data_IF_193220707953
#
_entry.id   IF_193220707953
#
_cell.length_a   1.000
_cell.length_b   1.000
_cell.length_c   1.000
_cell.angle_alpha   90.00
_cell.angle_beta   90.00
_cell.angle_gamma   90.00
#
_symmetry.space_group_name_H-M   'P 1'
#
loop_
_entity.id
_entity.type
_entity.pdbx_description
1 polymer ?
#
# COMPACT_ATOMS: atom_id res chain seq x y z
N UNK A 1 4.31 3.05 -19.06
CA UNK A 1 4.94 1.62 -18.52
C UNK A 1 5.97 1.95 -17.40
N UNK A 2 6.14 2.62 -16.71
CA UNK A 2 6.72 2.55 -15.28
C UNK A 2 5.96 2.73 -14.06
N UNK A 3 4.61 3.32 -14.42
CA UNK A 3 3.78 3.78 -12.67
C UNK A 3 2.55 2.66 -12.97
N UNK A 4 2.17 1.43 -13.59
CA UNK A 4 1.17 0.56 -14.18
C UNK A 4 2.06 -0.77 -12.81
N UNK A 5 3.50 -0.54 -12.86
CA UNK A 5 4.29 -1.85 -12.35
C UNK A 5 4.15 -1.49 -10.81
N UNK A 6 3.86 -0.25 -10.33
CA UNK A 6 3.86 0.36 -8.56
C UNK A 6 2.31 -0.43 -7.87
N UNK A 7 1.35 0.15 -8.69
CA UNK A 7 -0.16 -0.75 -8.49
C UNK A 7 -0.32 -2.31 -8.32
N UNK A 8 0.72 -2.66 -9.71
CA UNK A 8 0.72 -4.20 -9.50
C UNK A 8 1.36 -5.37 -8.54
N UNK A 9 2.80 -4.29 -8.07
CA UNK A 9 3.96 -4.80 -7.13
C UNK A 9 2.91 -4.38 -5.70
N UNK A 10 2.11 -3.79 -5.60
CA UNK A 10 2.03 -3.26 -3.86
C UNK A 10 0.86 -4.22 -3.57
N UNK A 11 -0.23 -4.55 -4.51
CA UNK A 11 -0.90 -5.71 -4.81
C UNK A 11 -0.36 -7.19 -4.49
N UNK A 12 0.72 -7.73 -4.69
CA UNK A 12 1.12 -8.52 -4.43
C UNK A 12 1.63 -8.41 -3.38
N UNK A 13 2.49 -7.28 -2.96
CA UNK A 13 3.13 -7.57 -1.62
C UNK A 13 1.76 -7.72 -0.55
N UNK A 14 0.93 -7.26 -0.66
CA UNK A 14 -0.31 -7.56 0.60
C UNK A 14 -1.38 -8.64 0.31
N UNK A 15 -1.11 -9.77 -1.17
CA UNK A 15 -1.46 -10.57 -1.07
C UNK A 15 -0.90 -11.83 -0.59
N UNK A 16 0.32 -11.70 -0.26
CA UNK A 16 1.23 -12.98 0.19
C UNK A 16 0.97 -13.40 1.06
N UNK A 17 0.75 -12.59 2.29
CA UNK A 17 0.25 -13.16 3.44
C UNK A 17 -0.97 -14.00 3.99
N UNK A 18 -2.44 -14.54 2.80
CA UNK A 18 -3.19 -15.08 3.08
C UNK A 18 -3.13 -16.00 2.19
N UNK A 19 -3.30 -17.51 2.13
CA UNK A 19 -3.17 -18.74 1.77
C UNK A 19 -3.84 -19.16 0.73
N UNK A 20 -3.58 -19.92 -0.50
CA UNK A 20 -4.50 -20.02 -1.57
C UNK A 20 -5.80 -20.05 -1.79
N UNK A 21 -6.94 -19.21 -2.24
CA UNK A 21 -8.29 -19.63 -2.30
C UNK A 21 -8.08 -19.79 -4.03
N UNK A 22 -9.29 -20.48 -4.33
CA UNK A 22 -9.84 -20.80 -5.83
C UNK A 22 -10.46 -19.05 -6.24
N UNK A 23 -9.14 -18.02 -6.70
CA UNK A 23 -9.70 -16.63 -6.90
C UNK A 23 -10.73 -16.56 -8.07
N UNK A 24 -11.91 -16.21 -8.27
CA UNK A 24 -12.76 -16.60 -9.44
C UNK A 24 -12.15 -16.13 -10.54
N UNK A 25 -12.33 -16.76 -11.76
CA UNK A 25 -11.96 -16.40 -13.02
C UNK A 25 -12.02 -15.23 -13.83
N UNK A 26 -11.20 -14.25 -13.85
CA UNK A 26 -11.56 -12.89 -14.52
C UNK A 26 -11.57 -13.08 -16.39
N UNK A 27 -12.80 -12.56 -16.64
CA UNK A 27 -13.33 -12.55 -17.93
C UNK A 27 -12.48 -11.83 -18.42
N UNK A 28 -12.00 -11.44 -20.31
CA UNK A 28 -11.30 -9.88 -20.38
C UNK A 28 -12.30 -9.84 -21.57
N UNK A 29 -13.68 -10.40 -22.09
CA UNK A 29 -14.35 -10.25 -23.26
C UNK A 29 -15.79 -10.27 -22.85
N UNK A 30 -16.75 -9.50 -23.22
CA UNK A 30 -18.42 -10.01 -22.54
C UNK A 30 -18.74 -11.55 -23.65
N UNK A 31 -17.88 -11.44 -24.99
CA UNK A 31 -18.61 -12.51 -25.49
C UNK A 31 -18.08 -13.98 -24.87
N UNK A 32 -16.58 -14.36 -24.31
CA UNK A 32 -16.41 -15.22 -23.65
C UNK A 32 -17.51 -15.21 -22.00
N UNK A 33 -17.24 -13.90 -21.69
CA UNK A 33 -18.60 -13.80 -20.36
C UNK A 33 -19.46 -14.42 -20.48
N UNK A 34 -20.54 -14.25 -21.86
CA UNK A 34 -21.36 -14.83 -21.78
C UNK A 34 -21.82 -16.13 -22.36
N UNK A 35 -20.50 -17.03 -22.78
CA UNK A 35 -21.00 -18.22 -23.07
C UNK A 35 -21.10 -18.89 -21.69
N UNK A 36 -21.00 -18.61 -20.56
CA UNK A 36 -20.72 -18.86 -19.18
C UNK A 36 -21.34 -17.68 -18.10
N UNK A 37 -22.56 -17.19 -18.12
CA UNK A 37 -22.76 -16.08 -17.72
C UNK A 37 -23.08 -17.06 -16.14
N UNK A 38 -23.21 -17.59 -16.01
CA UNK A 38 -23.94 -17.99 -14.04
C UNK A 38 -22.24 -17.99 -13.42
N UNK A 39 -21.40 -18.38 -14.00
CA UNK A 39 -20.22 -18.43 -13.41
C UNK A 39 -19.19 -17.02 -13.11
N UNK A 40 -19.93 -15.97 -13.73
CA UNK A 40 -19.04 -14.57 -14.13
C UNK A 40 -19.38 -13.59 -13.02
N UNK A 41 -18.38 -13.64 -12.11
CA UNK A 41 -18.46 -13.19 -11.02
C UNK A 41 -16.93 -11.22 -11.32
N UNK A 42 -16.04 -11.91 -11.94
CA UNK A 42 -15.27 -10.28 -12.52
C UNK A 42 -15.25 -10.47 -14.09
N UNK A 43 -15.39 -9.49 -14.68
CA UNK A 43 -14.87 -9.03 -15.77
C UNK A 43 -14.40 -7.42 -15.39
N UNK A 44 -12.99 -7.59 -16.39
CA UNK A 44 -12.41 -6.57 -17.08
C UNK A 44 -12.51 -6.34 -18.73
N UNK A 45 -12.80 -5.43 -18.85
CA UNK A 45 -12.16 -5.03 -20.36
C UNK A 45 -11.25 -3.99 -20.25
N UNK A 46 -10.25 -4.20 -21.34
CA UNK A 46 -9.33 -2.88 -21.41
C UNK A 46 -9.23 -3.39 -22.57
N UNK A 47 -8.16 -2.22 -23.27
CA UNK A 47 -7.74 -1.70 -24.37
C UNK A 47 -9.11 -1.74 -25.82
N UNK A 48 -9.94 -2.01 -25.36
CA UNK A 48 -11.27 -1.63 -26.66
C UNK A 48 -11.98 -0.60 -26.55
N UNK A 49 -11.97 -0.05 -27.45
CA UNK A 49 -12.74 1.30 -27.82
C UNK A 49 -14.25 1.29 -27.12
N UNK A 50 -14.39 1.50 -25.98
CA UNK A 50 -15.49 0.87 -25.82
C UNK A 50 -16.25 1.84 -25.18
N UNK A 51 -17.03 3.00 -26.06
CA UNK A 51 -17.91 3.81 -25.46
C UNK A 51 -18.83 3.67 -24.45
N UNK A 52 -20.16 2.64 -24.64
CA UNK A 52 -20.70 2.13 -23.97
C UNK A 52 -20.94 0.35 -23.68
N UNK A 53 -21.05 0.19 -22.49
CA UNK A 53 -21.89 -1.58 -22.72
C UNK A 53 -22.70 -1.74 -23.13
N UNK A 54 -22.85 -3.49 -24.03
CA UNK A 54 -24.23 -3.82 -24.25
C UNK A 54 -25.37 -4.08 -23.35
N UNK A 55 -26.28 -4.39 -24.00
CA UNK A 55 -27.76 -4.84 -22.76
C UNK A 55 -27.23 -6.28 -22.47
N UNK A 56 -26.66 -6.99 -23.38
CA UNK A 56 -26.58 -8.43 -23.32
C UNK A 56 -25.58 -8.70 -21.77
N UNK A 57 -24.73 -7.59 -21.50
CA UNK A 57 -24.03 -7.72 -20.00
C UNK A 57 -25.25 -7.87 -18.77
N UNK A 58 -26.42 -7.54 -19.10
CA UNK A 58 -27.45 -7.81 -17.79
C UNK A 58 -27.81 -9.37 -17.29
N UNK A 59 -27.61 -10.24 -18.69
CA UNK A 59 -27.29 -11.75 -18.38
C UNK A 59 -25.99 -11.74 -17.19
N UNK A 60 -25.23 -11.31 -16.74
CA UNK A 60 -24.37 -11.52 -15.76
C UNK A 60 -24.77 -10.96 -14.64
N UNK A 61 -25.48 -12.10 -13.81
CA UNK A 61 -26.30 -11.57 -12.82
C UNK A 61 -25.37 -11.86 -11.99
N UNK A 62 -24.76 -12.63 -11.42
CA UNK A 62 -23.51 -12.50 -10.38
C UNK A 62 -22.10 -11.92 -10.37
N UNK A 63 -22.51 -11.07 -11.52
CA UNK A 63 -20.73 -10.02 -11.47
C UNK A 63 -21.19 -9.33 -10.03
N UNK A 64 -19.54 -9.23 -9.70
CA UNK A 64 -19.40 -8.34 -8.28
C UNK A 64 -18.45 -7.26 -8.68
N UNK A 65 -17.48 -7.75 -9.28
CA UNK A 65 -16.33 -6.91 -10.09
C UNK A 65 -16.51 -6.49 -12.10
N UNK A 66 -16.44 -5.25 -11.94
CA UNK A 66 -16.54 -4.80 -13.42
C UNK A 66 -14.79 -3.67 -13.52
N UNK A 67 -13.91 -3.83 -14.39
CA UNK A 67 -12.69 -2.95 -14.69
C UNK A 67 -12.89 -2.61 -15.91
N UNK A 68 -13.37 -1.08 -16.62
CA UNK A 68 -13.24 -0.60 -17.43
C UNK A 68 -12.29 0.56 -17.97
N UNK A 69 -11.00 -0.21 -17.71
CA UNK A 69 -9.58 0.63 -17.29
C UNK A 69 -9.29 0.56 -18.88
N UNK A 70 -8.26 2.34 -19.08
CA UNK A 70 -7.49 2.40 -20.10
C UNK A 70 -8.71 2.49 -21.31
N UNK A 71 -10.42 2.90 -21.33
CA UNK A 71 -11.59 2.98 -21.96
C UNK A 71 -11.85 4.62 -22.58
N UNK A 72 -10.75 5.31 -23.15
CA UNK A 72 -11.05 6.39 -23.01
C UNK A 72 -11.99 7.01 -23.55
N UNK A 73 -12.75 6.49 -24.49
CA UNK A 73 -13.98 7.70 -25.07
C UNK A 73 -15.38 6.97 -24.30
N UNK A 74 -15.30 6.50 -23.08
CA UNK A 74 -16.11 6.02 -22.26
C UNK A 74 -16.82 6.78 -21.94
N UNK A 75 -18.42 6.36 -22.16
CA UNK A 75 -19.82 7.42 -21.66
C UNK A 75 -20.09 6.95 -20.43
N UNK A 76 -19.34 7.50 -19.28
CA UNK A 76 -19.59 6.63 -17.96
C UNK A 76 -20.98 6.98 -17.61
N UNK A 77 -21.78 7.74 -18.06
CA UNK A 77 -23.20 7.69 -17.32
C UNK A 77 -23.58 6.51 -18.22
N UNK A 78 -23.89 6.64 -19.53
CA UNK A 78 -24.69 5.45 -20.32
C UNK A 78 -24.14 4.37 -19.70
N UNK A 79 -23.00 4.25 -19.35
CA UNK A 79 -22.03 2.41 -18.71
C UNK A 79 -22.80 2.70 -17.06
N UNK A 80 -22.66 3.44 -16.35
CA UNK A 80 -23.77 3.58 -14.66
C UNK A 80 -24.91 3.01 -15.05
N UNK A 81 -25.59 3.58 -15.95
CA UNK A 81 -27.04 3.27 -16.26
C UNK A 81 -27.40 1.56 -16.51
N UNK A 82 -26.61 1.47 -17.53
CA UNK A 82 -26.58 -0.44 -17.74
C UNK A 82 -26.08 -1.04 -16.26
N UNK A 83 -25.14 -0.51 -15.91
CA UNK A 83 -24.43 -1.08 -14.49
C UNK A 83 -25.23 -1.18 -13.18
N UNK A 84 -26.23 -0.48 -13.07
CA UNK A 84 -27.35 0.30 -12.17
C UNK A 84 -28.23 -1.23 -12.23
N UNK A 85 -28.61 -1.89 -13.09
CA UNK A 85 -29.53 -3.19 -13.30
C UNK A 85 -28.23 -4.15 -12.80
N UNK A 86 -27.33 -4.17 -12.43
CA UNK A 86 -26.38 -5.69 -12.08
C UNK A 86 -26.64 -5.35 -10.21
N UNK A 87 -27.81 -6.12 -9.76
CA UNK A 87 -27.96 -5.81 -8.65
C UNK A 87 -26.46 -6.59 -7.22
N UNK A 88 -25.62 -7.31 -7.76
CA UNK A 88 -24.60 -8.15 -7.21
C UNK A 88 -23.40 -7.11 -7.55
N UNK A 89 -23.39 -6.50 -7.92
CA UNK A 89 -22.29 -5.90 -8.42
C UNK A 89 -21.77 -4.64 -7.15
N UNK A 90 -20.34 -4.71 -6.76
CA UNK A 90 -19.66 -3.87 -5.67
C UNK A 90 -18.44 -3.51 -5.34
N UNK A 91 -18.17 -4.04 -7.00
CA UNK A 91 -16.66 -3.24 -7.47
C UNK A 91 -16.78 -2.68 -8.55
N UNK A 92 -16.48 -1.48 -9.09
CA UNK A 92 -16.51 -0.53 -10.34
C UNK A 92 -14.70 0.36 -10.33
N UNK A 93 -14.28 -0.30 -11.31
CA UNK A 93 -12.93 0.05 -11.79
C UNK A 93 -13.13 0.64 -12.97
N UNK A 94 -12.33 2.05 -13.31
CA UNK A 94 -12.24 2.63 -14.64
C UNK A 94 -11.50 4.11 -14.67
N UNK A 95 -10.44 3.69 -14.28
CA UNK A 95 -8.54 4.12 -14.34
C UNK A 95 -8.74 4.67 -15.71
N UNK A 96 -7.50 5.45 -15.75
CA UNK A 96 -7.18 6.26 -17.25
C UNK A 96 -7.91 6.01 -18.52
N UNK A 97 -9.23 6.76 -17.87
CA UNK A 97 -10.06 7.36 -18.97
C UNK A 97 -10.02 8.74 -19.19
N UNK A 98 -9.51 9.57 -18.77
CA UNK A 98 -9.73 11.19 -18.60
C UNK A 98 -10.40 11.82 -18.58
N UNK A 99 -10.91 11.01 -17.57
CA UNK A 99 -12.78 11.84 -16.82
C UNK A 99 -12.07 12.98 -16.05
N UNK A 100 -13.05 14.39 -16.33
CA UNK A 100 -12.96 15.57 -16.05
C UNK A 100 -13.34 15.34 -14.33
N UNK A 101 -15.07 14.65 -14.45
CA UNK A 101 -15.49 14.47 -13.20
C UNK A 101 -16.75 13.62 -13.41
N UNK A 102 -17.49 13.29 -12.49
CA UNK A 102 -18.18 12.03 -12.24
C UNK A 102 -19.76 12.48 -12.83
N UNK A 103 -20.50 11.86 -12.94
CA UNK A 103 -21.62 11.81 -13.21
C UNK A 103 -22.71 11.26 -12.11
N UNK A 104 -24.05 12.28 -11.64
CA UNK A 104 -24.85 12.04 -10.43
C UNK A 104 -25.20 10.90 -10.48
N UNK A 105 -25.55 10.10 -11.61
CA UNK A 105 -26.02 8.80 -11.78
C UNK A 105 -25.20 7.89 -10.94
N UNK A 106 -23.87 8.25 -10.63
CA UNK A 106 -22.98 6.86 -9.94
C UNK A 106 -23.72 6.69 -8.56
N UNK A 107 -24.52 7.71 -8.04
CA UNK A 107 -25.72 6.95 -7.00
C UNK A 107 -26.34 6.01 -6.72
N UNK A 108 -26.36 5.59 -8.31
CA UNK A 108 -27.17 4.24 -8.72
C UNK A 108 -27.37 3.24 -8.49
N UNK A 109 -25.40 3.14 -8.15
CA UNK A 109 -24.81 1.93 -7.68
C UNK A 109 -24.62 1.41 -6.36
N UNK A 110 -26.05 1.56 -6.23
CA UNK A 110 -26.36 1.36 -4.45
C UNK A 110 -25.37 0.32 -3.60
N UNK A 111 -25.28 -0.67 -4.35
CA UNK A 111 -24.56 -1.94 -3.69
C UNK A 111 -22.99 -1.55 -3.61
N UNK A 112 -22.32 -0.73 -4.03
CA UNK A 112 -21.05 -0.51 -4.50
C UNK A 112 -20.27 -0.28 -3.11
N UNK A 113 -19.36 -1.63 -3.33
CA UNK A 113 -18.14 -1.34 -1.81
C UNK A 113 -17.14 -0.52 -2.44
N UNK A 114 -16.63 -0.87 -3.68
CA UNK A 114 -15.21 -0.29 -4.08
C UNK A 114 -15.00 0.36 -5.08
N UNK A 115 -14.64 1.70 -5.17
CA UNK A 115 -14.81 2.66 -6.53
C UNK A 115 -13.11 3.14 -7.15
N UNK A 116 -13.19 3.18 -7.76
CA UNK A 116 -11.87 2.90 -8.39
C UNK A 116 -11.51 4.15 -9.49
N UNK A 117 -11.33 5.35 -9.23
CA UNK A 117 -10.94 6.09 -10.27
C UNK A 117 -9.83 7.16 -10.35
N UNK A 118 -8.66 5.86 -10.82
CA UNK A 118 -7.24 6.17 -10.06
C UNK A 118 -6.88 7.04 -11.96
N UNK A 119 -6.09 8.03 -11.78
CA UNK A 119 -5.66 8.48 -13.60
C UNK A 119 -6.28 8.91 -14.01
N UNK A 120 -7.45 9.56 -13.71
CA UNK A 120 -7.96 10.78 -14.88
C UNK A 120 -7.67 11.79 -14.27
N UNK A 121 -8.61 13.12 -14.90
CA UNK A 121 -8.14 14.49 -14.83
C UNK A 121 -9.10 15.06 -13.91
N UNK A 122 -9.98 14.24 -12.47
CA UNK A 122 -11.06 15.11 -12.21
C UNK A 122 -10.73 15.89 -11.10
N UNK A 123 -11.14 16.98 -11.46
CA UNK A 123 -11.66 18.09 -10.48
C UNK A 123 -11.90 17.75 -9.60
N UNK A 124 -13.77 17.53 -9.25
CA UNK A 124 -14.05 17.31 -7.87
C UNK A 124 -14.41 16.22 -8.61
N UNK A 125 -15.26 15.08 -6.81
CA UNK A 125 -16.76 14.61 -7.01
C UNK A 125 -17.80 14.89 -6.95
N UNK A 126 -18.95 14.49 -7.49
CA UNK A 126 -20.13 14.69 -7.17
C UNK A 126 -20.96 14.96 -6.21
N UNK A 127 -21.68 15.52 -5.26
CA UNK A 127 -22.27 15.28 -3.94
C UNK A 127 -22.51 14.06 -3.70
N UNK A 128 -23.69 13.56 -4.87
CA UNK A 128 -24.49 12.38 -4.76
C UNK A 128 -23.65 11.17 -4.89
N UNK A 129 -22.22 10.89 -4.58
CA UNK A 129 -21.57 9.59 -4.55
C UNK A 129 -21.70 9.52 -2.57
N UNK A 130 -22.20 10.40 -2.24
CA UNK A 130 -22.57 9.98 -0.39
C UNK A 130 -23.50 9.55 -0.03
N UNK A 131 -24.62 9.15 -1.44
CA UNK A 131 -25.01 8.01 -1.87
C UNK A 131 -25.17 6.20 -1.84
N UNK A 132 -23.89 6.37 -1.83
CA UNK A 132 -23.04 5.34 -1.94
C UNK A 132 -23.06 4.47 -0.40
N UNK A 133 -23.90 4.14 -0.10
CA UNK A 133 -23.69 3.99 1.91
C UNK A 133 -22.71 2.57 1.79
N UNK A 134 -22.92 2.04 0.64
CA UNK A 134 -22.14 0.61 1.34
C UNK A 134 -20.38 0.80 1.05
N UNK A 135 -20.23 1.96 0.66
CA UNK A 135 -18.65 2.33 -0.09
C UNK A 135 -17.87 2.14 0.83
N UNK A 136 -16.83 1.91 0.97
CA UNK A 136 -15.57 0.58 2.10
C UNK A 136 -14.29 1.04 1.79
N UNK A 137 -14.19 1.51 -0.01
CA UNK A 137 -12.81 1.69 -0.14
C UNK A 137 -13.23 2.84 -1.54
N UNK A 138 -12.49 3.70 -1.42
CA UNK A 138 -12.24 4.54 -2.45
C UNK A 138 -10.62 4.82 -3.17
N UNK A 139 -10.54 4.76 -4.33
CA UNK A 139 -8.91 4.54 -4.55
C UNK A 139 -9.27 5.80 -6.01
N UNK A 140 -8.47 6.98 -5.37
CA UNK A 140 -8.81 8.40 -6.58
C UNK A 140 -7.52 8.83 -6.94
N UNK A 141 -6.14 8.30 -6.52
CA UNK A 141 -4.97 8.42 -6.72
C UNK A 141 -4.71 9.03 -8.15
N UNK A 142 -4.04 9.57 -8.76
CA UNK A 142 -3.06 10.13 -10.06
C UNK A 142 -4.44 10.93 -10.69
N UNK A 143 -4.71 11.62 -9.60
CA UNK A 143 -5.76 12.48 -10.14
C UNK A 143 -4.87 14.27 -9.92
N UNK A 144 -4.02 15.01 -10.18
CA UNK A 144 -3.30 16.15 -9.85
C UNK A 144 -4.15 17.24 -10.08
N UNK A 145 -5.12 17.50 -10.88
CA UNK A 145 -6.26 18.78 -10.11
C UNK A 145 -7.51 18.41 -9.37
N UNK A 146 -7.58 17.50 -8.63
CA UNK A 146 -8.51 17.35 -8.11
C UNK A 146 -8.51 18.16 -6.86
N UNK A 147 -9.77 18.43 -6.23
CA UNK A 147 -9.83 19.10 -5.00
C UNK A 147 -9.85 18.28 -4.22
N UNK A 148 -8.94 18.15 -3.13
CA UNK A 148 -8.96 17.27 -2.33
C UNK A 148 -9.93 17.60 -1.04
N UNK A 149 -9.84 18.97 -0.75
CA UNK A 149 -10.94 19.10 0.72
C UNK A 149 -12.35 18.95 0.09
N UNK A 150 -12.88 19.24 -1.24
CA UNK A 150 -14.34 18.93 -1.39
C UNK A 150 -14.19 17.54 -1.67
N UNK A 151 -13.44 16.84 -2.24
CA UNK A 151 -13.05 15.23 -2.05
C UNK A 151 -13.45 14.44 -0.52
N UNK A 152 -12.57 14.92 -0.11
CA UNK A 152 -12.81 14.27 1.41
C UNK A 152 -14.38 14.79 2.14
N UNK A 153 -14.73 16.21 2.20
CA UNK A 153 -16.14 17.16 2.95
C UNK A 153 -16.95 15.67 2.15
N UNK A 154 -17.07 15.84 0.69
CA UNK A 154 -18.21 14.43 -0.02
C UNK A 154 -18.22 12.83 1.06
N UNK A 155 -17.11 12.90 0.90
CA UNK A 155 -16.42 11.06 1.41
C UNK A 155 -17.23 11.16 2.77
N UNK A 156 -16.80 12.58 3.67
CA UNK A 156 -17.02 12.20 5.05
C UNK A 156 -18.88 12.30 5.86
N UNK A 157 -19.40 11.64 4.70
CA UNK A 157 -20.74 11.27 4.55
C UNK A 157 -20.96 9.93 4.06
N UNK A 158 -19.92 9.14 4.08
CA UNK A 158 -19.81 7.89 4.12
C UNK A 158 -19.71 6.88 5.61
N UNK A 159 -20.62 6.60 5.93
CA UNK A 159 -20.12 6.15 7.20
C UNK A 159 -19.39 4.94 7.32
N UNK A 160 -19.37 3.68 5.86
CA UNK A 160 -18.94 2.65 5.91
C UNK A 160 -17.33 3.17 5.34
N UNK A 161 -16.35 4.17 4.96
CA UNK A 161 -15.41 4.33 4.37
C UNK A 161 -14.63 3.94 5.56
N UNK A 162 -13.62 2.83 4.63
CA UNK A 162 -12.29 2.43 5.67
C UNK A 162 -10.69 2.54 4.62
N UNK A 163 -10.53 2.48 3.68
CA UNK A 163 -9.95 3.12 3.08
C UNK A 163 -9.83 3.89 1.92
N UNK A 164 -9.47 4.94 2.34
CA UNK A 164 -9.10 6.17 1.07
C UNK A 164 -7.59 5.95 0.58
N UNK A 165 -7.42 6.22 -0.44
CA UNK A 165 -6.07 6.16 -1.66
C UNK A 165 -5.88 7.65 -2.28
N UNK A 166 -5.26 8.38 -2.18
CA UNK A 166 -4.91 9.78 -2.40
C UNK A 166 -3.31 9.77 -3.22
N UNK A 167 -3.07 8.49 -4.09
CA UNK A 167 -1.39 8.38 -4.01
C UNK A 167 -1.77 9.72 -5.47
N UNK A 168 -0.33 10.01 -6.00
CA UNK A 168 0.29 10.70 -6.92
C UNK A 168 -1.15 11.73 -7.31
N UNK A 169 -1.20 12.81 -6.09
CA UNK A 169 -2.52 13.77 -6.26
C UNK A 169 -1.57 15.09 -6.42
N UNK A 170 -0.37 14.80 -6.16
CA UNK A 170 0.99 16.28 -6.25
C UNK A 170 0.62 17.47 -4.60
N UNK A 171 0.16 16.43 -4.03
CA UNK A 171 0.05 16.62 -2.52
C UNK A 171 1.08 17.33 -1.15
N UNK A 172 1.40 18.24 -1.32
CA UNK A 172 1.70 19.02 -0.59
C UNK A 172 1.17 19.08 1.10
N UNK A 173 -0.02 18.88 1.38
CA UNK A 173 -0.52 18.69 2.70
C UNK A 173 -1.70 18.14 2.53
N UNK A 174 -2.32 17.75 3.50
CA UNK A 174 -3.48 17.03 3.68
C UNK A 174 -5.26 18.06 4.49
N UNK A 175 -5.64 18.20 4.54
CA UNK A 175 -6.94 19.55 5.17
C UNK A 175 -7.25 18.76 5.82
N UNK A 176 -7.42 19.79 6.95
CA UNK A 176 -7.91 19.39 8.12
C UNK A 176 -9.45 18.53 8.15
N UNK A 177 -10.15 18.94 6.87
CA UNK A 177 -11.53 18.23 6.73
C UNK A 177 -11.48 16.31 6.64
N UNK A 178 -10.03 15.88 6.84
CA UNK A 178 -9.38 14.47 6.76
C UNK A 178 -10.19 13.88 7.98
N UNK A 179 -10.00 14.49 9.28
CA UNK A 179 -10.54 14.50 10.59
C UNK A 179 -12.03 14.28 10.67
N UNK A 180 -12.75 14.49 9.75
CA UNK A 180 -14.18 13.75 9.57
C UNK A 180 -14.65 12.96 9.01
N UNK A 181 -13.33 11.82 8.81
CA UNK A 181 -13.90 10.31 8.13
C UNK A 181 -13.27 9.84 9.03
N UNK A 182 -14.34 9.18 10.44
CA UNK A 182 -14.57 9.17 11.48
C UNK A 182 -14.37 7.48 11.63
N UNK A 183 -14.27 7.12 10.23
CA UNK A 183 -14.19 5.45 10.31
C UNK A 183 -12.86 4.98 9.54
N UNK A 184 -12.32 5.69 8.66
CA UNK A 184 -10.81 5.65 7.96
C UNK A 184 -10.28 4.55 8.87
N UNK A 185 -9.50 3.84 8.35
CA UNK A 185 -8.25 3.15 9.50
C UNK A 185 -7.12 2.81 8.23
N UNK A 186 -7.29 3.00 6.56
CA UNK A 186 -6.35 3.06 5.61
C UNK A 186 -6.66 4.18 4.86
N UNK A 187 -4.72 4.41 4.86
CA UNK A 187 -4.81 6.09 4.06
C UNK A 187 -3.94 5.55 3.47
N UNK A 188 -3.72 5.88 2.09
CA UNK A 188 -2.57 5.92 1.06
C UNK A 188 -2.17 7.34 0.28
N UNK A 189 -1.01 7.50 0.79
CA UNK A 189 -0.38 9.00 0.35
C UNK A 189 0.76 8.71 -0.78
N UNK A 190 1.24 7.92 -1.34
CA UNK A 190 2.53 7.21 -1.93
C UNK A 190 2.69 8.89 -2.92
N UNK A 191 3.81 8.60 -3.62
CA UNK A 191 4.36 9.55 -4.25
C UNK A 191 3.46 10.74 -4.42
N UNK A 192 3.24 11.37 -2.97
CA UNK A 192 3.37 12.77 -3.06
C UNK A 192 4.30 14.04 -3.01
N UNK A 193 4.01 15.02 -2.43
CA UNK A 193 4.72 16.07 -2.16
C UNK A 193 5.36 16.68 -0.85
N UNK A 194 4.70 15.66 -0.09
CA UNK A 194 4.72 15.72 1.85
C UNK A 194 6.32 15.74 2.40
N UNK A 195 6.45 16.73 3.41
CA UNK A 195 7.57 17.09 3.68
C UNK A 195 7.72 16.28 5.22
N UNK A 196 6.77 15.77 5.82
CA UNK A 196 6.44 15.77 7.35
C UNK A 196 4.40 15.16 7.37
N UNK A 197 4.75 14.65 8.45
CA UNK A 197 3.38 14.11 8.43
C UNK A 197 2.25 14.86 9.05
N UNK A 198 1.24 15.27 7.94
CA UNK A 198 0.06 16.30 8.55
C UNK A 198 0.08 16.39 9.58
N UNK A 199 -0.60 18.19 10.40
CA UNK A 199 -0.90 17.55 11.95
C UNK A 199 -2.59 16.99 11.24
N UNK A 200 -2.95 17.24 10.82
CA UNK A 200 -4.26 16.67 10.26
C UNK A 200 -4.44 14.97 10.76
N UNK A 201 -3.78 14.30 10.27
CA UNK A 201 -3.42 13.10 9.78
C UNK A 201 -3.43 12.70 11.55
N UNK A 202 -2.34 13.26 12.33
CA UNK A 202 -1.61 12.41 13.57
C UNK A 202 -3.29 12.44 14.23
N UNK A 203 -4.62 13.21 14.29
CA UNK A 203 -5.84 12.88 15.61
C UNK A 203 -6.79 11.58 14.37
N UNK A 204 -6.57 10.94 13.12
CA UNK A 204 -7.19 10.50 12.81
C UNK A 204 -7.90 8.77 13.19
N UNK A 205 -8.36 7.95 12.96
CA UNK A 205 -8.24 6.94 13.28
C UNK A 205 -7.89 5.41 13.27
N UNK A 206 -6.86 6.25 11.78
CA UNK A 206 -6.24 5.34 10.97
C UNK A 206 -5.45 4.08 11.87
N UNK A 207 -4.87 2.70 11.23
CA UNK A 207 -4.14 1.85 11.51
C UNK A 207 -3.24 1.63 10.65
N UNK A 208 -3.44 2.20 9.11
CA UNK A 208 -2.39 1.59 8.06
C UNK A 208 -2.25 3.14 7.30
N UNK A 209 -1.04 3.48 7.47
CA UNK A 209 -0.62 4.99 6.65
C UNK A 209 0.80 4.63 5.83
N UNK A 210 0.28 4.71 4.69
CA UNK A 210 1.12 4.73 3.48
C UNK A 210 1.48 6.33 2.86
N UNK A 211 3.26 6.45 3.43
CA UNK A 211 3.76 8.15 2.71
C UNK A 211 4.72 7.49 1.89
N UNK A 212 5.14 6.12 1.25
CA UNK A 212 5.93 5.80 0.13
C UNK A 212 6.22 7.12 -0.82
N UNK A 213 7.32 7.41 -1.20
CA UNK A 213 7.73 8.24 -2.63
C UNK A 213 7.12 9.56 -2.34
N UNK A 214 7.64 10.23 -0.77
CA UNK A 214 7.57 11.71 -0.79
C UNK A 214 8.79 11.76 -0.22
N UNK A 215 8.56 13.28 0.15
CA UNK A 215 9.76 14.27 0.79
C UNK A 215 10.37 14.39 2.09
N UNK A 216 9.78 13.21 2.89
CA UNK A 216 9.98 13.04 4.44
C UNK A 216 11.54 13.01 4.71
N UNK A 217 11.97 14.09 5.56
CA UNK A 217 13.45 13.80 5.91
C UNK A 217 13.14 13.86 7.32
N UNK A 218 12.45 14.16 8.29
CA UNK A 218 12.45 13.75 9.75
C UNK A 218 10.49 13.40 9.72
N UNK A 219 10.78 12.73 11.18
CA UNK A 219 8.96 12.75 12.11
C UNK A 219 9.24 13.40 12.99
N UNK A 220 8.03 14.42 13.01
CA UNK A 220 7.67 14.67 14.12
C UNK A 220 6.16 14.77 14.95
N UNK A 221 6.22 13.99 15.98
CA UNK A 221 5.24 13.00 16.73
C UNK A 221 5.05 13.74 18.44
N UNK A 222 4.25 13.98 18.80
CA UNK A 222 3.83 13.80 20.58
C UNK A 222 3.11 13.02 21.22
N UNK A 223 3.17 12.45 22.05
CA UNK A 223 2.57 11.74 23.34
C UNK A 223 0.82 11.99 22.46
N UNK A 224 0.11 11.10 21.86
CA UNK A 224 -1.28 10.99 21.98
C UNK A 224 -1.50 11.22 20.13
N UNK A 225 -0.36 11.15 19.69
CA UNK A 225 -1.04 11.25 18.19
C UNK A 225 -0.61 10.00 17.77
N UNK A 226 -1.17 9.71 16.57
CA UNK A 226 -1.41 8.15 16.00
C UNK A 226 -1.53 7.49 16.60
N UNK A 227 -2.66 7.23 17.71
CA UNK A 227 -3.07 6.49 18.58
C UNK A 227 -3.37 4.84 18.43
N UNK A 228 -3.61 4.70 16.94
CA UNK A 228 -4.53 3.61 16.22
C UNK A 228 -3.38 2.96 15.75
N UNK A 229 -2.29 4.25 15.05
CA UNK A 229 -1.64 3.52 13.96
C UNK A 229 -0.33 2.42 14.19
N UNK A 230 -0.77 0.93 13.33
CA UNK A 230 -0.22 -0.12 13.81
C UNK A 230 0.51 -0.24 12.65
N UNK A 231 0.65 0.38 11.38
CA UNK A 231 1.28 -0.30 10.03
C UNK A 231 1.72 1.50 9.31
N UNK A 232 3.05 1.23 9.13
CA UNK A 232 3.83 2.72 8.33
C UNK A 232 4.41 2.64 7.16
N UNK A 233 4.26 2.46 5.81
CA UNK A 233 4.76 2.62 5.17
C UNK A 233 5.60 4.12 4.62
N UNK A 234 6.99 4.10 4.89
CA UNK A 234 7.93 5.40 4.47
C UNK A 234 8.91 5.01 3.35
N UNK A 235 8.93 3.81 2.93
CA UNK A 235 9.43 3.63 1.69
C UNK A 235 10.17 4.92 0.41
N UNK A 236 11.03 4.85 -0.40
CA UNK A 236 11.32 5.71 -0.73
C UNK A 236 11.41 7.01 -0.69
N UNK A 237 11.91 7.87 0.77
CA UNK A 237 12.10 8.89 1.19
C UNK A 237 13.19 9.66 1.11
N UNK A 238 13.90 10.76 2.07
CA UNK A 238 14.74 11.35 2.25
C UNK A 238 15.59 11.45 3.73
N UNK A 239 15.15 10.39 4.59
CA UNK A 239 15.74 9.54 5.86
C UNK A 239 17.14 10.38 5.86
N UNK A 240 17.67 10.51 6.91
CA UNK A 240 18.87 10.16 7.60
C UNK A 240 19.24 9.74 8.57
N UNK A 241 18.08 9.17 9.62
CA UNK A 241 18.17 8.29 11.10
C UNK A 241 16.50 7.59 10.74
N UNK A 242 16.80 6.80 11.12
CA UNK A 242 15.54 6.14 11.74
C UNK A 242 14.86 6.32 12.88
N UNK A 243 13.71 7.20 12.69
CA UNK A 243 12.46 8.20 13.54
C UNK A 243 12.84 7.11 15.13
N UNK A 244 13.46 7.63 15.40
CA UNK A 244 13.18 7.41 16.94
C UNK A 244 11.70 7.98 17.93
N UNK A 245 11.18 8.87 17.31
CA UNK A 245 9.54 9.45 17.40
C UNK A 245 8.53 8.35 17.74
N UNK A 246 8.74 7.04 16.79
CA UNK A 246 7.89 6.00 16.72
C UNK A 246 8.35 5.19 18.01
N UNK A 247 9.29 5.55 18.99
CA UNK A 247 9.30 5.17 20.33
C UNK A 247 7.82 5.14 21.40
N UNK A 248 7.06 6.78 21.02
CA UNK A 248 6.31 6.61 21.45
C UNK A 248 4.33 6.06 21.09
N UNK A 249 4.80 5.36 20.21
CA UNK A 249 3.31 4.88 19.70
C UNK A 249 3.31 3.22 19.90
N UNK A 250 3.00 2.90 21.31
CA UNK A 250 3.17 1.33 21.80
C UNK A 250 2.32 0.47 21.27
N UNK A 251 1.49 0.73 20.20
CA UNK A 251 0.41 -0.15 19.13
C UNK A 251 1.38 -0.31 17.97
N UNK A 252 2.57 0.05 17.88
CA UNK A 252 3.40 -0.18 16.38
C UNK A 252 3.22 -1.52 16.09
N UNK A 253 3.14 -2.21 15.21
CA UNK A 253 3.93 -3.86 14.41
C UNK A 253 4.60 -3.22 13.65
N UNK A 254 4.50 -2.75 12.59
CA UNK A 254 5.45 -3.04 11.55
C UNK A 254 5.73 -1.42 10.61
N UNK A 255 6.80 -1.56 10.53
CA UNK A 255 7.60 0.02 9.96
C UNK A 255 8.03 -0.40 8.29
N UNK A 256 7.98 0.04 7.26
CA UNK A 256 8.56 -0.15 5.87
C UNK A 256 9.07 1.13 5.83
N UNK A 257 10.82 1.10 5.68
CA UNK A 257 11.29 2.27 5.10
C UNK A 257 12.47 1.58 3.78
N UNK A 258 11.86 1.35 2.91
CA UNK A 258 13.10 0.61 2.03
C UNK A 258 13.18 1.90 1.47
N UNK A 259 14.56 1.88 0.46
CA UNK A 259 14.92 3.11 0.34
C UNK A 259 14.85 4.32 0.38
N UNK A 260 15.30 4.43 1.94
CA UNK A 260 14.76 5.65 2.38
C UNK A 260 16.01 6.55 2.90
N UNK A 261 16.88 6.91 2.56
CA UNK A 261 18.40 7.19 2.96
C UNK A 261 18.71 6.73 4.77
N UNK A 262 18.29 5.81 5.29
CA UNK A 262 18.34 6.12 6.57
C UNK A 262 19.98 5.46 6.90
N UNK A 263 20.67 5.84 7.58
CA UNK A 263 22.36 5.81 7.67
C UNK A 263 22.68 4.78 8.90
N UNK A 264 21.30 5.22 10.13
CA UNK A 264 21.75 5.52 11.64
C UNK A 264 20.71 4.91 12.30
N UNK A 265 20.26 4.04 13.05
CA UNK A 265 19.68 3.26 14.01
C UNK A 265 20.22 4.13 14.96
N UNK A 266 18.92 4.51 16.04
CA UNK A 266 19.24 5.20 17.41
C UNK A 266 19.17 3.77 18.45
N UNK A 267 19.73 4.20 19.85
CA UNK A 267 19.82 3.15 21.04
C UNK A 267 18.17 3.10 21.84
N UNK A 268 17.49 4.02 21.10
CA UNK A 268 15.70 4.74 21.94
C UNK A 268 15.17 3.20 20.72
N UNK A 269 15.44 2.75 19.58
CA UNK A 269 14.56 1.06 19.24
C UNK A 269 14.08 0.52 20.19
N UNK A 270 15.13 0.46 21.51
CA UNK A 270 14.27 -0.81 22.68
C UNK A 270 13.34 0.08 22.83
N UNK A 271 12.88 0.77 22.88
CA UNK A 271 11.59 1.42 23.10
C UNK A 271 10.42 0.90 22.37
N UNK A 272 10.92 0.37 21.21
CA UNK A 272 9.72 -0.08 19.98
C UNK A 272 8.95 -1.78 20.30
N UNK A 273 8.96 -2.01 21.59
CA UNK A 273 8.89 -3.70 21.74
C UNK A 273 7.42 -4.02 21.07
N UNK A 274 6.37 -3.58 20.51
CA UNK A 274 5.42 -4.24 19.94
C UNK A 274 5.77 -4.16 18.31
N UNK A 275 7.31 -4.18 17.84
CA UNK A 275 7.50 -4.36 16.34
C UNK A 275 7.70 -5.80 16.20
N UNK A 276 6.63 -6.27 14.74
CA UNK A 276 6.85 -7.20 14.67
C UNK A 276 7.82 -7.61 12.96
N UNK A 277 7.51 -6.64 12.61
CA UNK A 277 8.36 -6.63 10.77
C UNK A 277 8.55 -4.72 10.99
N UNK A 278 10.18 -5.20 10.52
CA UNK A 278 11.27 -3.75 10.06
C UNK A 278 11.48 -4.47 8.99
N UNK A 279 11.34 -3.39 7.82
CA UNK A 279 11.82 -3.87 6.39
C UNK A 279 12.56 -1.85 6.05
N UNK A 280 14.27 -2.11 5.98
CA UNK A 280 15.12 -1.51 5.78
C UNK A 280 15.97 -1.02 4.69
N UNK A 281 15.60 -1.99 3.52
CA UNK A 281 15.97 -2.80 2.45
C UNK A 281 16.59 -1.13 1.55
N UNK A 282 18.03 -1.34 0.64
CA UNK A 282 18.09 -0.52 0.17
C UNK A 282 18.82 0.96 0.65
N UNK A 283 19.03 0.78 2.01
CA UNK A 283 19.34 2.14 2.78
C UNK A 283 20.95 2.32 2.67
N UNK A 284 21.65 3.00 3.82
CA UNK A 284 23.10 3.29 4.23
C UNK A 284 23.73 2.74 5.30
N UNK A 285 22.64 1.80 5.84
CA UNK A 285 22.53 1.40 7.16
C UNK A 285 24.21 0.83 7.26
N UNK A 286 25.11 1.03 8.49
CA UNK A 286 26.75 0.63 8.30
C UNK A 286 26.73 -0.23 9.69
N UNK A 287 26.01 -0.13 10.57
CA UNK A 287 25.60 -1.10 11.56
C UNK A 287 24.32 -1.01 12.33
N UNK A 288 24.09 -1.58 13.23
CA UNK A 288 22.83 -2.42 14.20
C UNK A 288 23.03 -1.52 15.87
N UNK A 289 22.71 -1.08 16.13
CA UNK A 289 22.25 -0.90 17.69
C UNK A 289 22.20 -2.41 18.52
N UNK A 290 23.20 -2.17 19.86
CA UNK A 290 22.86 -3.62 20.36
C UNK A 290 21.59 -3.92 20.81
N UNK A 291 20.75 -2.90 21.03
CA UNK A 291 19.20 -2.56 22.03
C UNK A 291 18.31 -3.13 21.02
N UNK A 292 18.89 -3.51 19.77
CA UNK A 292 17.71 -4.36 18.55
C UNK A 292 17.29 -5.29 19.69
N UNK A 293 18.33 -6.00 20.11
CA UNK A 293 18.49 -7.56 20.31
C UNK A 293 17.47 -7.90 21.73
N UNK A 294 16.67 -6.54 22.21
CA UNK A 294 16.05 -6.39 23.10
C UNK A 294 14.79 -6.44 22.32
N UNK A 295 14.37 -6.45 20.86
CA UNK A 295 12.87 -6.67 20.24
C UNK A 295 12.49 -7.94 20.60
N UNK A 296 12.27 -8.51 21.28
CA UNK A 296 11.73 -9.90 21.22
C UNK A 296 10.04 -10.14 20.33
N UNK A 297 9.60 -9.83 20.11
CA UNK A 297 8.30 -9.65 19.35
C UNK A 297 8.80 -9.78 17.78
N UNK A 298 9.66 -9.00 17.61
CA UNK A 298 10.19 -8.85 15.84
C UNK A 298 10.27 -10.15 15.55
N UNK A 299 10.13 -10.83 14.10
CA UNK A 299 10.36 -11.76 13.58
C UNK A 299 10.32 -11.60 12.56
N UNK A 300 10.23 -10.28 11.74
CA UNK A 300 11.05 -10.21 10.23
C UNK A 300 11.94 -9.20 10.30
N UNK A 301 12.78 -9.03 10.02
CA UNK A 301 13.69 -7.77 9.77
C UNK A 301 14.56 -7.96 8.58
N UNK A 302 14.25 -7.13 7.36
CA UNK A 302 14.67 -6.90 6.28
C UNK A 302 15.91 -5.74 6.29
N UNK A 303 16.67 -6.11 5.65
CA UNK A 303 18.44 -5.45 5.61
C UNK A 303 18.89 -5.15 4.65
N UNK A 304 18.25 -5.80 3.26
CA UNK A 304 19.17 -6.02 2.13
C UNK A 304 19.63 -4.83 1.54
N UNK A 305 20.58 -4.86 0.64
CA UNK A 305 21.02 -3.82 0.14
C UNK A 305 21.78 -2.78 1.00
N UNK A 306 22.09 -2.97 2.03
CA UNK A 306 22.61 -2.09 3.03
C UNK A 306 24.13 -2.22 2.94
N UNK A 307 25.17 -1.27 4.34
CA UNK A 307 26.68 -0.92 4.13
C UNK A 307 26.83 -1.95 5.50
N UNK A 308 26.36 -3.08 5.86
CA UNK A 308 26.55 -3.70 7.12
C UNK A 308 27.89 -4.04 7.05
N UNK A 309 28.74 -4.11 7.91
CA UNK A 309 30.25 -4.31 8.17
C UNK A 309 29.90 -6.10 9.20
N UNK A 310 30.83 -6.71 9.27
CA UNK A 310 30.96 -7.78 9.66
C UNK A 310 30.60 -7.68 11.74
N UNK A 311 31.21 -6.17 12.22
CA UNK A 311 31.16 -5.87 13.43
C UNK A 311 29.68 -5.08 13.55
N UNK A 312 29.21 -4.10 12.52
CA UNK A 312 28.17 -3.87 12.11
C UNK A 312 26.65 -4.20 12.32
N UNK A 313 26.60 -5.92 11.68
CA UNK A 313 25.87 -6.86 12.11
C UNK A 313 25.66 -7.57 12.59
N UNK A 314 26.64 -7.61 13.77
CA UNK A 314 26.82 -8.93 15.06
C UNK A 314 25.53 -8.90 15.83
N UNK A 315 25.01 -7.88 16.41
CA UNK A 315 23.90 -7.48 16.67
C UNK A 315 22.67 -8.46 16.83
N UNK A 316 22.73 -8.26 15.39
CA UNK A 316 21.65 -9.35 14.69
C UNK A 316 21.38 -11.10 15.03
N UNK A 317 23.02 -11.35 14.68
CA UNK A 317 22.74 -13.03 14.88
C UNK A 317 22.44 -13.29 17.11
N UNK A 318 22.12 -12.32 17.59
CA UNK A 318 21.55 -12.86 18.91
C UNK A 318 20.16 -12.86 19.16
N UNK A 319 19.59 -13.00 18.12
CA UNK A 319 17.58 -12.60 17.68
C UNK A 319 17.40 -13.75 17.56
N UNK A 320 17.42 -14.90 18.05
CA UNK A 320 17.10 -16.05 17.73
C UNK A 320 15.97 -16.30 17.74
N UNK A 321 14.77 -15.55 18.12
CA UNK A 321 13.55 -15.56 18.22
C UNK A 321 12.73 -14.91 16.38
N UNK A 322 13.96 -14.40 15.56
CA UNK A 322 13.91 -14.38 14.28
C UNK A 322 13.25 -15.10 13.21
N UNK A 323 12.28 -15.10 12.68
CA UNK A 323 11.86 -16.00 11.52
C UNK A 323 12.13 -15.59 10.58
N UNK A 324 12.18 -14.87 9.32
CA UNK A 324 12.60 -13.83 8.36
C UNK A 324 13.63 -12.99 8.91
N UNK A 325 14.87 -13.07 8.08
CA UNK A 325 16.16 -12.21 7.79
C UNK A 325 16.48 -12.24 6.50
N UNK A 326 16.69 -10.65 5.82
CA UNK A 326 17.08 -10.69 4.72
C UNK A 326 18.10 -9.78 5.31
N UNK A 327 19.97 -10.20 4.65
CA UNK A 327 20.93 -9.15 4.76
C UNK A 327 21.60 -9.58 3.18
N UNK A 328 20.95 -9.74 2.44
CA UNK A 328 21.80 -9.81 0.52
C UNK A 328 22.26 -7.99 0.83
N UNK A 329 23.48 -8.12 0.13
CA UNK A 329 23.71 -6.83 -0.66
C UNK A 329 24.53 -6.50 0.72
N UNK A 330 24.76 -6.63 1.39
CA UNK A 330 25.52 -6.18 2.66
C UNK A 330 27.03 -6.72 2.57
N UNK A 331 27.89 -6.20 3.47
CA UNK A 331 29.51 -6.33 3.74
C UNK A 331 30.10 -6.82 4.84
N UNK A 332 29.17 -8.06 5.05
CA UNK A 332 28.90 -9.32 6.13
C UNK A 332 29.55 -10.32 5.70
N UNK A 333 30.96 -10.84 5.42
CA UNK A 333 31.95 -11.80 4.97
C UNK A 333 32.14 -13.51 5.76
N UNK A 334 31.76 -13.01 7.28
CA UNK A 334 31.56 -14.30 8.11
C UNK A 334 30.51 -14.48 8.67
N UNK A 335 29.17 -14.65 8.28
CA UNK A 335 27.92 -14.51 8.87
C UNK A 335 28.00 -16.23 8.80
N UNK A 336 28.97 -17.38 8.72
CA UNK A 336 28.12 -18.69 8.84
C UNK A 336 29.02 -19.25 10.48
N UNK A 337 29.60 -18.74 10.78
CA UNK A 337 30.10 -18.92 12.59
C UNK A 337 28.45 -18.30 13.07
N UNK A 338 28.27 -17.77 12.93
CA UNK A 338 26.88 -17.22 13.52
C UNK A 338 25.45 -17.48 13.58
N UNK A 339 25.29 -17.75 12.48
CA UNK A 339 23.94 -18.21 11.88
C UNK A 339 23.39 -19.59 12.53
N UNK A 340 24.14 -20.15 13.26
CA UNK A 340 23.61 -21.15 14.02
C UNK A 340 22.78 -20.70 15.69
N UNK A 341 23.13 -19.19 15.53
CA UNK A 341 22.57 -18.93 16.44
C UNK A 341 20.67 -18.35 16.48
N UNK A 342 20.39 -18.19 15.27
CA UNK A 342 19.36 -17.92 14.70
C UNK A 342 18.84 -19.25 14.95
N UNK A 343 17.92 -19.65 16.26
CA UNK A 343 17.12 -20.78 15.79
C UNK A 343 16.08 -20.98 15.39
N UNK A 344 15.14 -20.05 15.51
CA UNK A 344 13.62 -20.26 14.55
C UNK A 344 13.56 -19.50 13.38
N UNK A 345 14.72 -19.08 12.24
CA UNK A 345 14.88 -18.68 11.11
C UNK A 345 14.13 -19.80 10.04
N UNK A 346 13.79 -19.36 8.75
CA UNK A 346 12.59 -20.32 8.09
C UNK A 346 13.04 -19.86 6.89
N UNK A 347 13.19 -18.39 7.12
CA UNK A 347 13.67 -17.95 5.91
C UNK A 347 14.84 -16.69 5.82
N UNK A 348 16.36 -17.00 5.19
CA UNK A 348 17.18 -16.53 5.78
C UNK A 348 18.17 -15.92 3.92
N UNK A 349 17.90 -14.84 3.83
CA UNK A 349 18.29 -14.25 2.15
C UNK A 349 19.81 -13.74 3.04
N UNK A 350 21.09 -14.61 2.04
CA UNK A 350 22.47 -13.94 2.56
C UNK A 350 23.46 -14.32 1.48
N UNK A 351 23.20 -13.95 0.21
CA UNK A 351 23.66 -14.04 -1.05
C UNK A 351 24.91 -13.14 -1.36
N UNK A 352 26.29 -13.60 -0.92
CA UNK A 352 27.10 -13.01 -1.05
C UNK A 352 27.42 -12.78 -1.89
N UNK A 353 28.60 -11.48 -2.31
CA UNK A 353 29.41 -10.95 -3.48
C UNK A 353 30.27 -12.00 -3.85
N UNK A 354 30.50 -13.07 -2.82
CA UNK A 354 31.95 -13.62 -3.44
C UNK A 354 31.59 -14.80 -2.91
N UNK A 355 30.45 -15.44 -3.82
CA UNK A 355 29.96 -16.71 -3.36
C UNK A 355 31.51 -17.86 -4.52
N UNK A 356 31.85 -17.09 -5.81
CA UNK A 356 32.48 -17.33 -6.56
C UNK A 356 33.93 -17.47 -6.15
N UNK A 357 34.29 -16.63 -4.91
CA UNK A 357 35.71 -16.89 -4.92
C UNK A 357 35.98 -18.16 -3.53
N UNK A 358 34.89 -18.65 -3.00
CA UNK A 358 34.82 -19.58 -1.96
C UNK A 358 34.85 -21.00 -2.63
N UNK A 359 33.88 -21.15 -3.41
CA UNK A 359 33.79 -22.47 -4.01
C UNK A 359 34.87 -23.21 -5.00
N UNK A 360 35.81 -21.82 -5.46
CA UNK A 360 37.34 -21.84 -6.03
C UNK A 360 38.09 -22.04 -4.90
N UNK A 361 38.34 -22.23 -3.95
CA UNK A 361 39.05 -23.01 -2.51
C UNK A 361 38.60 -24.42 -1.63
N UNK A 362 37.60 -24.61 -2.08
CA UNK A 362 37.55 -25.87 -1.96
C UNK A 362 37.71 -26.84 -2.73
N UNK A 363 38.63 -27.12 -3.87
CA UNK A 363 38.81 -27.94 -5.19
C UNK A 363 40.19 -28.18 -4.85
N UNK A 364 41.07 -27.65 -4.43
CA UNK A 364 42.13 -28.10 -4.01
C UNK A 364 42.53 -28.17 -2.55
#
# INVERSE_FOLDING_TARGET
>A
MKTSLAYLVLLLCIVNVFGQSSHPRIYRSIKDALTDSIEVKKLSLHKDSIKTLPIEILRLKNLEEISLDECPDLDIKQVIAVLSHLKNLKSFWFAQNKLTSLPDEIANLKNLEVLGLADNTLTKLPTSISKLTELKEVVIGENPDLNIDQAITVLSHLDNLKSLWLDHNNLTSIPESIITLKHLTDLWLNGNDLTDIPISIKRTPIRFLSLSGNHLKNISLKKGDLKNLRNIDLGYNEFENFPKEFAILPQLDTIWMRQSGVKHISKDIVNMKTLKLICLDGNDISSIPVQITQLTNLKILQLSGNKLTNKGGAPIFNMSWLTELDLQGNNINNISRHVKRLKNIKKLDIRLILLSDYLQKCQN
#
